data_IF_739397353959
#
_entry.id   IF_739397353959
#
_cell.length_a   1.000
_cell.length_b   1.000
_cell.length_c   1.000
_cell.angle_alpha   90.00
_cell.angle_beta   90.00
_cell.angle_gamma   90.00
#
_symmetry.space_group_name_H-M   'P 1'
#
loop_
_entity.id
_entity.type
_entity.pdbx_description
1 polymer ?
#
# COMPACT_ATOMS: atom_id res chain seq x y z
N UNK A 1 15.32 20.92 -2.71
CA UNK A 1 14.19 19.97 -2.64
C UNK A 1 14.52 19.14 -3.69
N UNK A 2 15.56 19.03 -4.52
CA UNK A 2 15.33 18.07 -5.80
C UNK A 2 16.76 16.80 -5.35
N UNK A 3 17.25 17.23 -4.64
CA UNK A 3 18.70 16.12 -4.02
C UNK A 3 18.14 14.77 -3.76
N UNK A 4 16.99 14.80 -2.63
CA UNK A 4 16.82 14.19 -1.16
C UNK A 4 15.82 13.45 -2.28
N UNK A 5 15.00 13.65 -2.82
CA UNK A 5 13.91 12.34 -4.18
C UNK A 5 14.75 12.12 -4.83
N UNK A 6 16.08 12.57 -5.40
CA UNK A 6 16.83 11.68 -6.45
C UNK A 6 17.61 10.62 -5.81
N UNK A 7 18.30 10.77 -4.41
CA UNK A 7 18.60 9.97 -3.36
C UNK A 7 17.71 8.37 -3.56
N UNK A 8 16.05 8.82 -3.29
CA UNK A 8 14.97 7.72 -3.23
C UNK A 8 14.81 7.25 -4.16
N UNK A 9 14.81 8.05 -5.69
CA UNK A 9 14.27 7.20 -6.87
C UNK A 9 15.99 6.91 -7.30
N UNK A 10 17.10 7.10 -7.37
CA UNK A 10 18.54 6.35 -7.37
C UNK A 10 18.11 4.79 -6.98
N UNK A 11 18.00 4.91 -5.86
CA UNK A 11 17.86 3.94 -4.81
C UNK A 11 16.83 2.56 -5.38
N UNK A 12 16.01 3.32 -5.95
CA UNK A 12 14.56 2.78 -6.42
C UNK A 12 15.38 2.07 -7.98
N UNK A 13 16.23 2.94 -8.81
CA UNK A 13 16.67 2.53 -10.21
C UNK A 13 17.31 1.48 -9.94
N UNK A 14 18.06 1.40 -8.54
CA UNK A 14 19.10 0.14 -8.21
C UNK A 14 18.27 -0.91 -7.88
N UNK A 15 17.15 -0.78 -7.34
CA UNK A 15 16.49 -2.03 -6.75
C UNK A 15 16.01 -2.54 -7.78
N UNK A 16 14.99 -1.93 -8.62
CA UNK A 16 14.82 -2.28 -9.73
C UNK A 16 16.07 -3.09 -10.70
N UNK A 17 17.09 -2.67 -10.79
CA UNK A 17 18.03 -3.18 -11.77
C UNK A 17 18.51 -4.89 -11.02
N UNK A 18 18.47 -4.60 -9.93
CA UNK A 18 18.93 -5.89 -8.44
C UNK A 18 17.42 -6.90 -8.81
N UNK A 19 15.97 -6.40 -9.06
CA UNK A 19 15.08 -7.25 -9.37
C UNK A 19 14.86 -7.93 -10.56
N UNK A 20 15.32 -7.20 -11.58
CA UNK A 20 15.81 -7.66 -12.73
C UNK A 20 16.61 -8.39 -13.27
N UNK A 21 17.54 -8.77 -12.35
CA UNK A 21 19.33 -9.87 -12.13
C UNK A 21 18.77 -10.73 -11.93
N UNK A 22 17.89 -10.42 -10.95
CA UNK A 22 17.28 -12.01 -10.02
C UNK A 22 16.25 -12.36 -10.97
N UNK A 23 15.59 -11.96 -11.80
CA UNK A 23 14.47 -12.60 -12.49
C UNK A 23 14.63 -12.63 -13.34
N UNK A 24 16.01 -12.52 -14.28
CA UNK A 24 16.64 -12.91 -15.39
C UNK A 24 17.30 -14.26 -15.33
N UNK A 25 18.00 -14.34 -14.37
CA UNK A 25 18.75 -15.54 -13.68
C UNK A 25 17.99 -16.34 -13.32
N UNK A 26 16.39 -16.35 -12.87
CA UNK A 26 15.55 -17.25 -12.37
C UNK A 26 14.39 -18.03 -13.22
N UNK A 27 14.07 -16.95 -14.09
CA UNK A 27 13.27 -17.25 -15.16
C UNK A 27 13.15 -18.52 -16.03
N UNK A 28 14.22 -19.03 -15.91
CA UNK A 28 14.46 -20.16 -16.97
C UNK A 28 14.11 -21.38 -16.07
N UNK A 29 13.59 -21.22 -14.44
CA UNK A 29 13.78 -22.68 -13.87
C UNK A 29 12.59 -22.74 -13.30
N UNK A 30 11.84 -21.32 -12.62
CA UNK A 30 10.69 -21.32 -11.62
C UNK A 30 9.60 -20.95 -12.05
N UNK A 31 8.54 -20.88 -11.74
CA UNK A 31 7.03 -19.95 -12.00
C UNK A 31 7.32 -18.69 -12.10
N UNK A 32 6.75 -17.70 -12.57
CA UNK A 32 7.16 -16.71 -12.65
C UNK A 32 6.44 -15.53 -11.54
N UNK A 33 5.31 -16.27 -10.71
CA UNK A 33 4.98 -15.66 -9.15
C UNK A 33 6.38 -15.66 -8.12
N UNK A 34 6.69 -16.83 -8.07
CA UNK A 34 8.10 -17.03 -7.37
C UNK A 34 9.12 -16.34 -7.86
N UNK A 35 9.51 -15.84 -9.06
CA UNK A 35 10.17 -15.19 -9.88
C UNK A 35 10.62 -13.69 -9.47
N UNK A 36 9.19 -13.43 -9.51
CA UNK A 36 8.88 -12.16 -8.96
C UNK A 36 8.70 -11.85 -7.54
N UNK A 37 8.58 -12.87 -6.68
CA UNK A 37 8.66 -13.00 -5.35
C UNK A 37 10.20 -12.73 -4.91
N UNK A 38 10.58 -13.65 -5.83
CA UNK A 38 12.38 -13.41 -5.36
C UNK A 38 12.91 -11.73 -5.72
N UNK A 39 12.41 -11.62 -6.73
CA UNK A 39 13.08 -10.15 -7.44
C UNK A 39 12.66 -9.16 -6.21
N UNK A 40 11.23 -8.80 -5.81
CA UNK A 40 10.65 -8.44 -4.87
C UNK A 40 11.39 -7.74 -3.67
N UNK A 41 11.84 -9.36 -2.91
CA UNK A 41 13.11 -9.69 -1.67
C UNK A 41 14.39 -8.88 -1.98
N UNK A 42 14.79 -9.32 -3.23
CA UNK A 42 15.93 -8.36 -3.48
C UNK A 42 15.96 -7.23 -3.56
N UNK A 43 15.34 -6.18 -4.73
CA UNK A 43 14.55 -4.96 -4.57
C UNK A 43 14.73 -4.41 -3.02
N UNK A 44 13.90 -5.14 -2.38
CA UNK A 44 13.86 -5.27 -1.12
C UNK A 44 15.21 -4.94 0.08
N UNK A 45 15.74 -5.78 -0.21
CA UNK A 45 17.12 -5.78 0.22
C UNK A 45 18.11 -4.62 -0.04
N UNK A 46 17.92 -4.04 -1.13
CA UNK A 46 18.27 -2.48 -2.16
C UNK A 46 18.14 -1.79 -1.22
N UNK A 47 17.07 -1.88 -0.88
CA UNK A 47 15.97 -0.41 -0.49
C UNK A 47 16.57 -0.56 1.24
N UNK A 48 17.02 -1.53 1.89
CA UNK A 48 16.95 -1.84 3.32
C UNK A 48 19.02 -1.42 3.63
N UNK A 49 19.51 -1.71 2.58
CA UNK A 49 20.78 -1.29 2.69
C UNK A 49 20.96 0.20 2.68
N UNK A 50 20.46 0.52 1.24
CA UNK A 50 20.18 2.34 0.83
C UNK A 50 19.89 2.96 2.14
N UNK A 51 18.65 2.53 3.46
CA UNK A 51 17.75 2.96 4.00
C UNK A 51 18.97 2.60 5.55
N UNK A 52 19.70 2.06 5.69
CA UNK A 52 20.40 1.76 6.69
C UNK A 52 21.66 2.77 6.59
N UNK A 53 22.27 2.92 5.36
CA UNK A 53 23.42 4.05 5.21
C UNK A 53 23.18 4.95 5.07
N UNK A 54 21.83 5.69 4.70
CA UNK A 54 21.31 6.86 5.68
C UNK A 54 20.77 6.93 6.75
N UNK A 55 20.64 6.46 7.19
CA UNK A 55 19.99 6.11 8.78
C UNK A 55 18.46 6.60 8.47
N UNK A 56 18.22 6.27 7.78
CA UNK A 56 16.20 6.66 7.61
C UNK A 56 15.29 5.34 7.16
N UNK A 57 15.00 4.52 7.98
CA UNK A 57 13.80 3.78 7.15
C UNK A 57 12.14 4.24 6.64
N UNK A 58 12.33 5.76 6.95
CA UNK A 58 11.23 6.39 5.70
C UNK A 58 11.43 5.96 4.34
N UNK A 59 12.75 5.85 4.23
CA UNK A 59 12.89 5.41 2.85
C UNK A 59 12.05 4.39 1.84
N UNK A 60 11.44 3.57 2.84
CA UNK A 60 10.65 2.70 2.31
C UNK A 60 9.51 2.60 1.95
N UNK A 61 9.14 4.23 2.61
CA UNK A 61 7.36 4.19 2.62
C UNK A 61 6.99 4.02 1.33
N UNK A 62 7.48 5.15 0.60
CA UNK A 62 6.87 4.97 -1.20
C UNK A 62 7.06 3.84 -1.88
N UNK A 63 8.28 2.74 -1.30
CA UNK A 63 8.50 1.77 -1.94
C UNK A 63 7.30 0.51 -2.58
N UNK A 64 6.81 0.77 -1.19
CA UNK A 64 5.30 -0.29 -1.07
C UNK A 64 4.38 -0.41 -2.19
N UNK A 65 4.54 1.29 -2.50
CA UNK A 65 3.13 1.58 -3.63
C UNK A 65 3.85 1.63 -5.32
N UNK A 66 5.25 1.67 -5.12
CA UNK A 66 5.70 1.53 -6.75
C UNK A 66 6.36 0.48 -6.97
N UNK A 67 6.39 -0.29 -6.27
CA UNK A 67 6.79 -1.62 -6.45
C UNK A 67 5.65 -2.21 -7.18
N UNK A 68 4.33 -2.64 -6.79
CA UNK A 68 3.15 -3.07 -8.01
C UNK A 68 2.99 -2.62 -8.85
N UNK A 69 3.35 -1.15 -9.41
CA UNK A 69 3.06 -0.63 -10.71
C UNK A 69 3.98 -1.55 -11.47
N UNK A 70 5.58 -1.12 -11.08
CA UNK A 70 6.52 -1.91 -12.10
C UNK A 70 6.26 -3.05 -11.56
N UNK A 71 5.87 -4.43 -10.74
CA UNK A 71 5.66 -5.73 -11.18
C UNK A 71 4.88 -6.04 -11.86
N UNK A 72 3.62 -5.34 -11.93
CA UNK A 72 2.01 -5.31 -12.73
C UNK A 72 2.63 -4.95 -14.46
N UNK A 73 3.46 -4.06 -14.23
CA UNK A 73 4.01 -3.80 -16.06
C UNK A 73 4.88 -4.88 -16.60
N UNK A 74 5.58 -5.86 -15.66
CA UNK A 74 6.11 -6.06 -16.01
C UNK A 74 5.53 -7.91 -16.59
N UNK A 75 4.39 -8.02 -15.73
CA UNK A 75 3.84 -9.05 -16.09
C UNK A 75 2.52 -9.05 -17.18
N UNK A 76 2.57 -7.56 -17.46
CA UNK A 76 1.87 -7.57 -18.83
C UNK A 76 2.40 -7.53 -20.25
N UNK A 77 3.66 -7.11 -19.99
CA UNK A 77 4.52 -7.17 -21.21
C UNK A 77 4.95 -8.28 -21.34
N UNK A 78 4.90 -9.30 -20.27
CA UNK A 78 5.61 -10.43 -20.54
C UNK A 78 4.65 -11.73 -20.97
N UNK A 79 3.55 -11.84 -20.30
CA UNK A 79 2.58 -12.30 -20.61
C UNK A 79 1.24 -11.90 -21.25
N UNK A 80 0.37 -13.33 -21.82
CA UNK A 80 -0.88 -12.86 -23.02
C UNK A 80 -2.24 -13.65 -21.96
N UNK A 81 -3.31 -12.30 -22.02
CA UNK A 81 -3.71 -12.23 -20.97
C UNK A 81 -5.36 -11.69 -21.91
N UNK A 82 -6.47 -11.28 -21.04
CA UNK A 82 -7.55 -10.62 -22.05
C UNK A 82 -7.08 -9.07 -21.77
N UNK A 83 -7.04 -8.39 -22.94
CA UNK A 83 -6.20 -7.25 -23.18
C UNK A 83 -7.13 -6.21 -22.61
N UNK A 84 -8.49 -6.25 -22.21
CA UNK A 84 -9.35 -4.72 -21.63
C UNK A 84 -9.22 -5.38 -20.04
N UNK A 85 -9.14 -6.23 -19.79
CA UNK A 85 -8.76 -6.71 -18.27
C UNK A 85 -7.44 -6.41 -17.87
N UNK A 86 -6.37 -6.49 -18.67
CA UNK A 86 -4.87 -6.36 -18.28
C UNK A 86 -4.93 -5.09 -18.70
N UNK A 87 -5.42 -3.82 -18.95
CA UNK A 87 -5.03 -2.69 -19.76
C UNK A 87 -5.58 -2.05 -18.41
N UNK A 88 -7.23 -2.53 -17.48
CA UNK A 88 -8.01 -2.18 -16.49
C UNK A 88 -7.22 -2.28 -15.33
N UNK A 89 -6.40 -3.32 -15.50
CA UNK A 89 -6.00 -3.66 -14.36
C UNK A 89 -4.78 -2.59 -13.69
N UNK A 90 -4.04 -2.83 -14.94
CA UNK A 90 -2.60 -1.57 -14.81
C UNK A 90 -3.10 -0.37 -14.97
N UNK A 91 -4.17 0.09 -15.56
CA UNK A 91 -4.38 1.91 -15.53
C UNK A 91 -4.89 1.96 -13.60
N UNK A 92 -5.52 1.11 -13.28
CA UNK A 92 -5.83 1.16 -11.81
C UNK A 92 -5.08 1.37 -10.85
N UNK A 93 -3.89 0.28 -11.20
CA UNK A 93 -3.26 -0.11 -9.97
C UNK A 93 -1.74 1.08 -10.28
N UNK A 94 -1.79 1.84 -11.68
CA UNK A 94 -0.78 2.95 -12.11
C UNK A 94 -1.79 4.21 -11.07
N UNK A 95 -2.71 4.22 -11.28
CA UNK A 95 -3.41 5.55 -10.88
C UNK A 95 -3.32 5.31 -8.88
N UNK A 96 -3.80 4.14 -8.58
CA UNK A 96 -3.25 4.03 -7.17
C UNK A 96 -1.92 4.04 -6.76
N UNK A 97 -0.56 3.38 -7.56
CA UNK A 97 0.56 3.61 -7.05
C UNK A 97 1.22 5.24 -7.26
N UNK A 98 0.83 5.94 -8.55
CA UNK A 98 0.92 7.26 -8.58
C UNK A 98 0.83 8.06 -7.27
N UNK A 99 -0.34 8.07 -7.29
CA UNK A 99 -1.92 8.70 -6.17
C UNK A 99 -0.85 8.56 -4.77
N UNK A 100 -0.54 7.35 -4.20
CA UNK A 100 -0.18 7.04 -3.35
C UNK A 100 1.14 7.87 -2.88
N UNK A 101 2.02 7.47 -3.97
CA UNK A 101 3.11 7.93 -4.03
C UNK A 101 3.29 9.36 -3.64
N UNK A 102 2.65 9.99 -4.58
CA UNK A 102 2.25 11.56 -4.56
C UNK A 102 1.64 11.94 -3.44
N UNK A 103 1.21 11.20 -2.51
CA UNK A 103 0.76 11.59 -1.21
C UNK A 103 2.02 11.79 0.09
N UNK A 104 2.64 10.65 -0.33
CA UNK A 104 4.20 11.12 0.15
C UNK A 104 4.51 11.63 -0.03
N UNK A 105 4.90 11.96 -1.22
CA UNK A 105 5.60 13.00 -1.77
C UNK A 105 5.55 14.22 -1.22
N UNK A 106 4.12 14.65 -1.05
CA UNK A 106 3.44 15.63 -0.80
C UNK A 106 3.67 16.09 0.75
N UNK A 107 4.30 15.13 1.77
CA UNK A 107 4.22 15.35 3.00
C UNK A 107 5.61 14.93 3.60
N UNK A 108 6.36 14.47 2.61
CA UNK A 108 7.70 14.36 3.13
C UNK A 108 8.96 15.42 3.57
N UNK A 109 9.21 15.36 4.65
CA UNK A 109 9.99 16.25 5.06
C UNK A 109 11.95 16.12 4.70
N UNK A 110 11.90 14.98 3.88
CA UNK A 110 13.49 14.67 3.28
C UNK A 110 14.07 13.81 4.03
N UNK A 111 15.18 13.32 4.16
CA UNK A 111 16.17 12.48 4.74
C UNK A 111 16.67 12.76 6.21
N UNK A 112 16.53 13.99 6.47
CA UNK A 112 16.52 14.52 8.04
C UNK A 112 15.39 13.75 8.69
N UNK A 113 13.88 13.46 8.25
CA UNK A 113 12.77 12.85 8.70
C UNK A 113 12.74 11.43 8.49
N UNK A 114 12.56 10.95 10.20
CA UNK A 114 12.29 9.56 9.84
C UNK A 114 10.89 9.27 10.84
N UNK A 115 9.71 8.58 10.06
CA UNK A 115 8.53 8.70 10.43
C UNK A 115 8.37 8.15 11.60
N UNK A 116 7.65 8.96 13.11
CA UNK A 116 7.61 8.11 14.57
C UNK A 116 7.49 6.48 14.29
N UNK A 117 6.81 6.07 13.97
CA UNK A 117 5.87 4.61 13.80
C UNK A 117 7.98 3.87 14.12
N UNK A 118 9.01 4.70 13.46
CA UNK A 118 10.11 3.67 13.40
C UNK A 118 11.11 4.56 14.41
N UNK A 119 10.79 5.73 14.35
CA UNK A 119 11.47 6.26 15.87
C UNK A 119 11.01 5.55 17.42
N UNK A 120 9.89 5.20 17.34
CA UNK A 120 9.53 4.87 18.27
C UNK A 120 9.66 2.95 18.41
N UNK A 121 10.28 2.53 17.46
CA UNK A 121 10.96 1.23 17.47
C UNK A 121 12.37 0.98 17.76
N UNK A 122 12.92 2.07 17.74
CA UNK A 122 14.62 2.49 18.18
C UNK A 122 14.33 2.36 20.03
N UNK A 123 15.66 1.64 20.91
CA UNK A 123 15.68 1.23 22.18
C UNK A 123 14.89 -0.12 22.56
N UNK A 124 14.61 -0.63 22.09
CA UNK A 124 13.83 -1.97 22.36
C UNK A 124 14.45 -3.27 22.45
N UNK A 125 14.42 -4.00 22.86
CA UNK A 125 15.36 -5.25 23.29
C UNK A 125 16.03 -5.68 21.76
N UNK A 126 15.18 -5.19 20.89
CA UNK A 126 15.37 -6.06 19.50
C UNK A 126 16.49 -5.20 19.05
N UNK A 127 17.47 -5.28 18.27
CA UNK A 127 18.64 -4.32 17.27
C UNK A 127 17.44 -4.00 16.24
N UNK A 128 18.08 -2.59 16.77
CA UNK A 128 17.15 -1.61 15.53
C UNK A 128 17.35 -2.07 13.24
N UNK A 129 18.07 -2.51 13.47
CA UNK A 129 18.30 -3.37 12.05
C UNK A 129 17.55 -4.45 11.94
N UNK A 130 17.22 -5.21 12.66
CA UNK A 130 16.20 -6.55 12.66
C UNK A 130 14.87 -5.83 12.41
N UNK A 131 14.64 -4.96 13.31
CA UNK A 131 13.36 -4.51 12.94
C UNK A 131 12.88 -3.75 12.17
N UNK A 132 13.86 -3.03 11.41
CA UNK A 132 14.22 -2.44 9.78
C UNK A 132 13.75 -2.99 9.28
N UNK A 133 15.01 -4.55 9.10
CA UNK A 133 14.33 -5.60 8.06
C UNK A 133 12.82 -6.18 7.81
N UNK A 134 13.42 -6.85 8.89
CA UNK A 134 11.77 -7.96 9.48
C UNK A 134 10.75 -7.26 9.24
N UNK A 135 10.54 -5.88 9.91
CA UNK A 135 9.15 -5.44 10.61
C UNK A 135 8.96 -3.75 9.50
N UNK A 136 9.82 -3.28 9.44
CA UNK A 136 9.66 -2.18 8.45
C UNK A 136 9.42 -2.34 7.48
N UNK A 137 10.51 -3.38 6.75
CA UNK A 137 10.61 -3.27 5.15
C UNK A 137 9.90 -4.74 4.72
N UNK A 138 10.40 -5.85 5.14
CA UNK A 138 9.65 -7.41 4.75
C UNK A 138 8.15 -7.83 4.91
N UNK A 139 8.02 -6.91 6.28
CA UNK A 139 6.42 -7.51 6.23
C UNK A 139 5.38 -6.88 5.38
N UNK A 140 5.87 -5.03 4.74
CA UNK A 140 5.38 -4.87 4.09
C UNK A 140 5.39 -5.64 2.54
N UNK A 141 6.62 -5.73 2.55
CA UNK A 141 6.31 -6.38 1.00
C UNK A 141 5.96 -7.38 0.75
N UNK A 142 6.19 -8.47 1.79
CA UNK A 142 5.36 -9.69 2.05
C UNK A 142 3.50 -9.63 1.84
N UNK A 143 3.31 -8.62 2.60
CA UNK A 143 1.81 -8.33 2.70
C UNK A 143 1.04 -8.12 0.86
N UNK A 144 2.11 -6.83 0.51
CA UNK A 144 1.71 -6.15 -0.58
C UNK A 144 1.82 -7.29 -1.90
N UNK A 145 2.91 -8.40 -1.88
CA UNK A 145 3.12 -9.56 -2.63
C UNK A 145 2.14 -10.19 -2.67
N UNK A 146 1.49 -10.97 -1.16
CA UNK A 146 0.33 -11.28 -1.06
C UNK A 146 -1.11 -11.17 -1.74
N UNK A 147 -1.29 -9.99 -2.11
CA UNK A 147 -2.35 -9.00 -2.20
C UNK A 147 -1.99 -9.24 -4.06
N UNK A 148 -0.75 -9.02 -4.52
CA UNK A 148 -0.58 -9.41 -5.88
C UNK A 148 -0.54 -10.59 -6.53
N UNK A 149 -0.92 -11.53 -5.52
CA UNK A 149 -1.10 -13.00 -6.10
C UNK A 149 -2.60 -13.08 -7.27
N UNK A 150 -3.55 -12.13 -6.53
CA UNK A 150 -4.84 -12.07 -6.61
C UNK A 150 -4.67 -11.52 -8.16
N UNK A 151 -3.53 -10.79 -8.56
CA UNK A 151 -3.56 -10.04 -9.60
C UNK A 151 -2.60 -10.87 -10.94
N UNK A 152 -1.38 -11.54 -10.48
CA UNK A 152 -1.42 -12.54 -11.38
C UNK A 152 -2.48 -12.84 -12.56
N UNK A 153 -3.56 -14.04 -11.84
CA UNK A 153 -4.51 -14.24 -12.69
C UNK A 153 -4.88 -13.49 -13.80
N UNK A 154 -5.61 -11.77 -13.19
CA UNK A 154 -6.08 -11.21 -13.95
C UNK A 154 -5.31 -10.66 -15.06
N UNK A 155 -3.92 -10.98 -14.92
CA UNK A 155 -3.03 -10.67 -16.25
C UNK A 155 -2.36 -11.48 -17.18
N UNK A 156 -1.99 -12.38 -16.17
CA UNK A 156 -1.32 -13.84 -17.03
C UNK A 156 -1.90 -14.87 -17.64
N UNK A 157 -3.34 -14.87 -17.22
CA UNK A 157 -4.37 -16.22 -17.46
C UNK A 157 -4.93 -16.18 -18.61
N UNK A 158 -5.19 -16.35 -19.53
CA UNK A 158 -5.62 -16.48 -20.80
C UNK A 158 -6.92 -17.21 -20.29
N UNK A 159 -8.26 -16.52 -21.58
CA UNK A 159 -9.61 -17.86 -21.51
C UNK A 159 -10.69 -17.61 -21.32
N UNK A 160 -10.55 -16.58 -20.43
CA UNK A 160 -11.86 -16.08 -19.88
C UNK A 160 -12.22 -14.27 -20.53
N UNK A 161 -13.19 -14.09 -21.75
CA UNK A 161 -13.79 -13.02 -21.32
C UNK A 161 -13.82 -11.45 -20.63
N UNK A 162 -13.34 -10.65 -20.91
CA UNK A 162 -13.98 -9.89 -20.04
C UNK A 162 -15.52 -9.66 -19.61
N UNK A 163 -16.03 -9.80 -18.24
CA UNK A 163 -17.13 -10.16 -18.04
C UNK A 163 -17.90 -9.37 -16.76
N UNK A 164 -19.33 -9.61 -16.05
CA UNK A 164 -20.01 -8.78 -14.87
C UNK A 164 -19.09 -8.53 -13.88
N UNK A 165 -18.63 -9.38 -13.46
CA UNK A 165 -17.69 -9.94 -12.35
C UNK A 165 -16.29 -8.38 -12.54
N UNK A 166 -15.98 -8.47 -13.71
CA UNK A 166 -14.94 -7.48 -13.91
C UNK A 166 -15.20 -6.11 -13.61
N UNK A 167 -16.28 -5.77 -14.42
CA UNK A 167 -17.64 -4.66 -14.31
C UNK A 167 -17.31 -3.94 -12.74
N UNK A 168 -17.70 -5.15 -11.96
CA UNK A 168 -18.09 -5.41 -10.36
C UNK A 168 -16.85 -4.66 -9.68
N UNK A 169 -15.02 -4.95 -10.41
CA UNK A 169 -14.08 -5.30 -10.27
C UNK A 169 -13.48 -3.84 -10.17
N UNK A 170 -13.71 -2.88 -11.34
CA UNK A 170 -13.23 -2.05 -11.85
C UNK A 170 -14.43 -1.11 -10.93
N UNK A 171 -15.55 -0.80 -10.85
CA UNK A 171 -16.47 -0.23 -9.76
C UNK A 171 -15.84 -0.30 -8.22
N UNK A 172 -15.60 -1.54 -8.00
CA UNK A 172 -15.22 -0.94 -6.30
C UNK A 172 -13.56 -0.64 -6.47
N UNK A 173 -12.75 -1.00 -6.92
CA UNK A 173 -11.43 -0.43 -7.52
C UNK A 173 -11.05 1.05 -7.65
N UNK A 174 -12.24 1.69 -8.43
CA UNK A 174 -12.43 3.42 -8.61
C UNK A 174 -13.05 4.12 -7.20
N UNK A 175 -13.83 3.71 -6.66
CA UNK A 175 -14.74 3.94 -5.26
C UNK A 175 -13.51 3.88 -4.33
N UNK A 176 -12.16 2.68 -4.58
CA UNK A 176 -11.45 2.61 -3.43
C UNK A 176 -10.22 3.49 -3.54
N UNK A 177 -10.15 3.82 -4.61
CA UNK A 177 -9.09 5.11 -4.38
C UNK A 177 -9.66 6.74 -4.78
N UNK A 178 -10.93 6.52 -5.01
CA UNK A 178 -11.62 7.52 -5.39
C UNK A 178 -12.07 8.04 -3.38
N UNK A 179 -12.70 7.26 -2.62
CA UNK A 179 -12.48 7.31 -0.99
C UNK A 179 -11.35 7.86 -0.87
N UNK A 180 -10.14 7.05 -0.89
CA UNK A 180 -8.59 7.41 -0.34
C UNK A 180 -7.89 9.03 -0.71
N UNK A 181 -8.21 8.97 -2.08
CA UNK A 181 -7.88 10.82 -2.68
C UNK A 181 -8.83 12.17 -1.92
N UNK A 182 -10.31 11.91 -1.65
CA UNK A 182 -11.03 12.52 -0.96
C UNK A 182 -10.49 12.63 0.17
N UNK A 183 -9.94 11.30 1.04
CA UNK A 183 -9.93 11.31 2.87
C UNK A 183 -8.73 12.29 2.88
N UNK A 184 -7.33 11.55 2.15
CA UNK A 184 -5.98 12.60 2.49
C UNK A 184 -6.39 13.57 2.08
N UNK A 185 -6.74 14.42 0.65
CA UNK A 185 -7.01 15.75 0.65
C UNK A 185 -7.30 16.18 1.80
N UNK A 186 -8.91 15.99 2.26
CA UNK A 186 -9.29 16.45 3.60
C UNK A 186 -8.39 16.60 4.41
N UNK A 187 -8.01 15.39 4.66
CA UNK A 187 -6.65 15.77 5.87
C UNK A 187 -5.81 16.30 5.70
N UNK A 188 -5.20 16.90 4.64
CA UNK A 188 -3.92 17.50 4.32
C UNK A 188 -4.12 19.02 4.56
N UNK A 189 -5.62 19.62 3.89
CA UNK A 189 -6.16 20.85 4.05
C UNK A 189 -6.33 21.16 5.96
N UNK A 190 -7.57 20.25 6.26
CA UNK A 190 -7.21 19.98 7.67
C UNK A 190 -6.23 20.37 8.31
N UNK A 191 -4.91 19.12 8.35
CA UNK A 191 -3.48 19.90 9.05
C UNK A 191 -2.68 21.02 8.61
N UNK A 192 -3.04 21.40 7.47
CA UNK A 192 -2.08 22.97 6.64
C UNK A 192 -2.98 24.06 7.58
N UNK A 193 -3.97 24.01 7.70
CA UNK A 193 -4.50 25.35 8.85
C UNK A 193 -3.89 24.88 10.11
N UNK A 194 -3.21 26.54 10.89
CA UNK A 194 -2.63 26.78 12.30
C UNK A 194 -3.62 26.59 13.09
N UNK A 195 -5.05 26.56 12.55
CA UNK A 195 -6.64 26.83 13.52
C UNK A 195 -6.23 25.66 13.95
N UNK A 196 -6.35 24.19 13.30
CA UNK A 196 -6.78 22.70 13.49
C UNK A 196 -5.48 22.17 14.48
N UNK A 197 -4.78 22.63 14.79
CA UNK A 197 -3.43 22.03 15.11
C UNK A 197 -4.26 21.97 17.08
N UNK A 198 -4.44 20.39 16.88
CA UNK A 198 -4.44 19.39 18.09
C UNK A 198 -5.97 19.48 17.38
N UNK A 199 -6.61 19.55 17.11
CA UNK A 199 -7.69 19.24 17.20
C UNK A 199 -7.57 17.98 15.69
N UNK A 200 -9.68 17.39 16.35
CA UNK A 200 -9.77 15.75 15.58
C UNK A 200 -10.25 16.33 14.03
N UNK A 201 -10.05 16.12 12.78
CA UNK A 201 -10.41 16.03 11.85
C UNK A 201 -11.87 15.10 12.01
N UNK A 202 -12.97 16.07 11.70
CA UNK A 202 -14.61 15.20 12.07
C UNK A 202 -15.60 15.94 10.80
N UNK A 203 -14.98 16.00 9.48
CA UNK A 203 -15.40 16.46 8.25
C UNK A 203 -15.39 15.68 7.37
N UNK A 204 -16.52 15.88 6.93
CA UNK A 204 -15.84 14.92 5.22
C UNK A 204 -16.25 13.53 5.37
N UNK A 205 -15.53 12.55 4.83
CA UNK A 205 -15.64 11.37 4.60
C UNK A 205 -15.18 10.94 6.42
N UNK A 206 -14.55 11.83 7.33
CA UNK A 206 -13.80 11.46 8.60
C UNK A 206 -14.76 11.63 9.76
N UNK A 207 -16.22 12.58 9.51
CA UNK A 207 -17.17 11.85 10.15
C UNK A 207 -18.03 10.57 9.84
N UNK A 208 -17.35 9.90 9.03
CA UNK A 208 -18.30 8.97 9.08
C UNK A 208 -17.32 7.28 8.99
N UNK A 209 -15.73 7.23 9.34
CA UNK A 209 -14.79 6.90 9.53
C UNK A 209 -14.06 7.42 9.79
N UNK A 210 -12.68 7.14 11.11
CA UNK A 210 -11.95 7.42 11.68
C UNK A 210 -10.50 7.26 10.71
N UNK A 211 -10.51 6.42 9.93
CA UNK A 211 -9.47 5.83 9.12
C UNK A 211 -10.22 5.53 7.45
N UNK A 212 -11.08 6.83 6.81
CA UNK A 212 -11.60 6.41 5.41
C UNK A 212 -10.55 6.29 4.90
N UNK A 213 -9.16 6.31 4.39
CA UNK A 213 -8.03 6.36 3.82
C UNK A 213 -7.52 5.03 3.53
N UNK A 214 -7.85 4.26 4.92
CA UNK A 214 -7.43 2.80 5.26
C UNK A 214 -8.40 2.07 4.85
N UNK A 215 -9.52 1.93 5.03
CA UNK A 215 -11.13 1.66 4.01
C UNK A 215 -10.64 1.76 2.70
N UNK A 216 -10.40 2.87 1.81
CA UNK A 216 -10.28 2.87 0.50
C UNK A 216 -9.21 1.77 0.15
N UNK A 217 -8.08 2.16 1.06
CA UNK A 217 -6.81 0.74 0.42
C UNK A 217 -7.12 -0.62 0.75
N UNK A 218 -8.15 -1.01 0.98
CA UNK A 218 -8.62 -2.26 2.13
C UNK A 218 -9.08 -2.88 0.62
N UNK A 219 -10.05 -1.70 0.52
CA UNK A 219 -11.49 -1.86 -0.92
C UNK A 219 -10.22 -1.71 -2.43
N UNK A 220 -9.29 -0.98 -1.90
CA UNK A 220 -8.34 -1.50 -3.38
C UNK A 220 -8.03 -3.00 -3.71
N UNK A 221 -7.74 -3.61 -2.41
CA UNK A 221 -6.84 -5.16 -2.83
C UNK A 221 -8.19 -6.12 -3.01
N UNK A 222 -9.05 -5.85 -1.97
CA UNK A 222 -10.57 -6.40 -2.63
C UNK A 222 -10.37 -6.41 -4.24
N UNK A 223 -10.69 -5.18 -4.65
CA UNK A 223 -10.76 -4.93 -6.13
C UNK A 223 -9.79 -5.30 -7.01
N UNK A 224 -8.79 -5.78 -6.94
CA UNK A 224 -7.86 -6.83 -7.22
C UNK A 224 -8.19 -8.28 -7.12
N UNK A 225 -9.08 -8.42 -5.87
CA UNK A 225 -8.63 -10.17 -6.47
C UNK A 225 -9.92 -10.28 -6.99
N UNK A 226 -11.22 -9.58 -6.90
CA UNK A 226 -12.54 -9.93 -7.45
C UNK A 226 -11.56 -9.52 -9.05
N UNK A 227 -11.21 -9.23 -9.85
CA UNK A 227 -10.27 -9.20 -10.90
C UNK A 227 -9.75 -10.63 -10.84
N UNK A 228 -9.01 -11.03 -10.09
CA UNK A 228 -8.13 -12.51 -10.05
C UNK A 228 -9.46 -13.47 -10.29
N UNK A 229 -10.30 -13.25 -9.89
CA UNK A 229 -11.55 -14.47 -9.51
C UNK A 229 -12.36 -14.17 -10.92
N UNK A 230 -12.63 -13.42 -11.31
CA UNK A 230 -13.40 -12.93 -12.81
C UNK A 230 -12.54 -13.65 -14.02
N UNK A 231 -10.64 -13.32 -14.25
CA UNK A 231 -10.14 -14.20 -14.89
C UNK A 231 -9.65 -15.86 -14.85
N UNK A 232 -9.89 -16.37 -13.28
CA UNK A 232 -9.81 -17.71 -12.94
C UNK A 232 -9.99 -17.65 -11.77
N UNK A 233 -11.69 -18.86 -11.96
CA UNK A 233 -12.06 -18.63 -10.62
C UNK A 233 -11.49 -20.32 -9.67
N UNK A 234 -10.71 -20.71 -10.20
CA UNK A 234 -9.41 -21.30 -9.18
C UNK A 234 -8.15 -20.93 -8.56
N UNK A 235 -8.48 -19.30 -8.30
CA UNK A 235 -7.49 -18.97 -7.77
C UNK A 235 -8.17 -18.09 -6.52
N UNK A 236 -9.24 -18.62 -6.22
CA UNK A 236 -10.17 -17.72 -5.23
C UNK A 236 -9.20 -17.95 -3.86
N UNK A 237 -8.47 -19.05 -3.93
CA UNK A 237 -7.15 -18.87 -2.50
C UNK A 237 -6.57 -17.59 -2.46
N UNK A 238 -6.31 -16.71 -3.20
CA UNK A 238 -5.35 -15.84 -3.31
C UNK A 238 -6.16 -14.24 -2.54
N UNK A 239 -7.51 -14.55 -1.87
CA UNK A 239 -8.27 -13.99 -0.84
C UNK A 239 -7.17 -13.55 0.23
N UNK A 240 -6.28 -14.16 0.46
CA UNK A 240 -5.41 -14.56 1.41
C UNK A 240 -4.63 -12.88 1.49
N UNK A 241 -4.41 -12.20 0.56
CA UNK A 241 -3.75 -10.96 0.21
C UNK A 241 -5.12 -9.85 0.65
N UNK A 242 -5.96 -9.73 0.28
CA UNK A 242 -7.10 -8.77 0.28
C UNK A 242 -7.59 -9.25 2.03
N UNK A 243 -7.72 -10.17 2.38
CA UNK A 243 -7.40 -10.34 3.99
C UNK A 243 -6.41 -9.85 5.06
N UNK A 244 -4.81 -10.21 4.57
CA UNK A 244 -3.87 -9.90 5.36
C UNK A 244 -4.23 -8.40 4.80
N UNK A 245 -4.61 -7.48 4.00
CA UNK A 245 -4.68 -6.23 3.86
C UNK A 245 -5.64 -5.80 5.13
N UNK A 246 -6.70 -6.32 5.45
CA UNK A 246 -7.15 -6.54 6.08
C UNK A 246 -6.74 -6.24 7.76
N UNK A 247 -6.46 -6.90 8.13
CA UNK A 247 -5.61 -7.60 9.53
C UNK A 247 -4.38 -6.51 9.99
N UNK A 248 -3.48 -6.57 8.68
CA UNK A 248 -2.96 -5.19 8.82
C UNK A 248 -3.22 -4.02 9.15
N UNK A 249 -4.44 -3.81 8.69
CA UNK A 249 -5.11 -2.15 8.70
C UNK A 249 -6.07 -2.23 10.58
N UNK A 250 -6.49 -3.54 10.40
CA UNK A 250 -7.11 -3.35 11.72
C UNK A 250 -6.11 -4.05 12.98
N UNK A 251 -5.40 -4.49 12.64
CA UNK A 251 -4.73 -4.91 13.93
C UNK A 251 -3.54 -4.42 14.30
N UNK A 252 -2.78 -3.86 13.21
CA UNK A 252 -1.41 -2.98 13.17
C UNK A 252 -1.39 -1.52 13.13
N UNK A 253 -1.99 -1.05 11.82
CA UNK A 253 -2.25 0.40 11.71
C UNK A 253 -3.27 1.19 12.03
N UNK A 254 -4.52 0.99 12.58
CA UNK A 254 -5.53 1.34 12.96
C UNK A 254 -5.14 1.53 14.49
N UNK A 255 -4.85 0.65 15.30
CA UNK A 255 -4.56 0.98 16.74
C UNK A 255 -3.60 1.43 17.38
N UNK A 256 -2.27 1.75 16.25
CA UNK A 256 -0.92 2.37 16.07
C UNK A 256 -1.27 4.15 15.98
N UNK A 257 -2.40 4.20 14.95
CA UNK A 257 -3.20 5.54 14.69
C UNK A 257 -3.86 6.12 15.93
N UNK A 258 -4.76 5.21 16.51
CA UNK A 258 -5.60 5.60 17.74
C UNK A 258 -4.97 6.26 19.04
N UNK A 259 -3.95 4.83 19.45
CA UNK A 259 -3.29 5.11 20.21
C UNK A 259 -2.22 6.92 20.30
N UNK A 260 -1.46 6.65 19.00
CA UNK A 260 -0.94 8.17 18.69
C UNK A 260 -2.05 9.42 18.96
N UNK A 261 -3.07 9.36 18.39
CA UNK A 261 -4.12 10.33 18.51
C UNK A 261 -4.42 9.96 19.83
N UNK A 262 -4.79 9.30 20.61
CA UNK A 262 -5.62 9.09 22.42
C UNK A 262 -3.83 10.22 23.00
N UNK A 263 -3.04 9.84 22.69
CA UNK A 263 -1.64 10.46 23.47
C UNK A 263 -1.75 12.24 23.28
N UNK A 264 -2.03 12.27 22.00
CA UNK A 264 -1.95 14.09 21.68
C UNK A 264 -3.35 14.79 21.39
N UNK A 265 -4.34 13.97 21.94
CA UNK A 265 -6.20 14.97 21.93
C UNK A 265 -7.07 14.53 22.91
N UNK A 266 -6.88 15.22 24.15
CA UNK A 266 -8.08 14.64 24.87
C UNK A 266 -9.18 14.25 24.75
N UNK A 267 -9.77 14.99 23.59
CA UNK A 267 -11.13 14.16 23.14
C UNK A 267 -11.36 13.11 22.11
N UNK A 268 -9.82 12.76 22.30
CA UNK A 268 -10.22 11.77 21.06
C UNK A 268 -10.69 10.21 21.49
N UNK A 269 -11.01 10.31 22.82
CA UNK A 269 -11.67 9.03 23.59
C UNK A 269 -13.14 8.87 23.30
N UNK A 270 -13.35 10.09 23.45
CA UNK A 270 -14.98 10.43 23.53
C UNK A 270 -15.13 10.45 21.42
N UNK A 271 -14.59 10.68 21.10
CA UNK A 271 -14.78 10.78 19.29
C UNK A 271 -14.23 9.13 18.85
N UNK A 272 -13.79 8.25 19.76
CA UNK A 272 -14.13 7.03 19.05
C UNK A 272 -15.07 6.20 19.45
N UNK A 273 -15.41 6.88 20.16
CA UNK A 273 -17.25 5.87 20.92
C UNK A 273 -18.05 6.64 20.02
N UNK A 274 -18.04 7.85 19.14
CA UNK A 274 -19.55 8.25 18.43
C UNK A 274 -18.67 8.06 16.75
N UNK A 275 -17.21 7.59 16.34
CA UNK A 275 -16.96 7.45 15.18
C UNK A 275 -16.14 5.79 15.06
N UNK A 276 -16.84 5.11 14.28
CA UNK A 276 -16.45 3.97 13.66
C UNK A 276 -14.44 3.89 13.02
N UNK A 277 -13.87 3.01 13.97
CA UNK A 277 -12.82 3.11 12.58
C UNK A 277 -12.89 2.57 11.30
N UNK A 278 -13.56 1.91 10.72
CA UNK A 278 -13.63 1.83 9.04
C UNK A 278 -15.04 1.75 8.63
N UNK A 279 -16.19 0.91 8.76
CA UNK A 279 -17.21 0.94 8.67
C UNK A 279 -18.32 1.81 9.74
N UNK A 280 -19.49 2.51 9.43
CA UNK A 280 -20.24 2.83 10.07
C UNK A 280 -21.55 1.55 9.98
N UNK A 281 -20.85 0.99 10.73
CA UNK A 281 -22.48 -0.44 11.12
C UNK A 281 -23.04 -0.31 11.98
N UNK A 282 -23.16 1.14 12.88
CA UNK A 282 -24.32 1.64 13.84
C UNK A 282 -24.43 3.42 13.22
N UNK A 283 -25.80 3.48 13.59
CA UNK A 283 -26.01 4.72 13.20
C UNK A 283 -25.39 5.98 14.12
N UNK A 284 -24.20 6.78 13.14
CA UNK A 284 -23.62 8.05 14.06
C UNK A 284 -24.32 8.45 14.89
N UNK A 285 -24.08 8.74 16.57
CA UNK A 285 -24.80 9.52 17.07
C UNK A 285 -24.39 10.82 16.74
N UNK A 286 -25.62 11.94 16.95
CA UNK A 286 -25.39 13.49 15.52
C UNK A 286 -25.08 13.89 17.24
#
# INVERSE_FOLDING_TARGET
MPMRYAVVALTYLVAGLAAWAVAALLLPGLHPLLVTFAADVAATLVVFAASTLIRNASMYDPYWSVAPAVIVLAWVLGESGEVVRQSAVLALVLIWSVRLTWNWASSWRGLDHEDWRYVRLRGQRVPFWLVNLVGIQLMPTVVVFAGLLAVWPAVAVPGRGFGVLDVVAVAVTVTAVAIEATADRQLHRFAADPAHRGQIMASGLWRYSRHPNYLGEILFWWGMWLFGLAAAPGWWWTVVGAVGMVLLFTVVSIPMMDQRSLERRPAYAEHMRRVPALLPLRPIRR
#
